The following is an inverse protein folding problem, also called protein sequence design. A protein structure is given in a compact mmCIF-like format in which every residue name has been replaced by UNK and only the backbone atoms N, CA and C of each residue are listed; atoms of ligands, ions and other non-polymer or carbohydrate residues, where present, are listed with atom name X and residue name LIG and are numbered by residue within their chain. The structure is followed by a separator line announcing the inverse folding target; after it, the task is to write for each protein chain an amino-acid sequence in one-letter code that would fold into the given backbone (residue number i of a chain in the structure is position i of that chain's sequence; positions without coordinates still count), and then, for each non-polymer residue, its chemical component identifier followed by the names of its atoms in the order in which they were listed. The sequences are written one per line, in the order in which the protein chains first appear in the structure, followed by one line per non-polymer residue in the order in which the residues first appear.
data_IF_624960497609
#
_entry.id   IF_624960497609
#
_cell.length_a   1.000
_cell.length_b   1.000
_cell.length_c   1.000
_cell.angle_alpha   90.00
_cell.angle_beta   90.00
_cell.angle_gamma   90.00
#
_symmetry.space_group_name_H-M   'P 1'
#
loop_
_entity.id
_entity.type
_entity.pdbx_description
1 polymer ?
#
# COMPACT_ATOMS: atom_id res chain seq x y z
N UNK A 1 4.46 3.01 -8.51
CA UNK A 1 3.40 2.64 -7.67
C UNK A 1 4.52 0.94 -7.05
N UNK A 2 4.75 1.14 -5.43
CA UNK A 2 5.47 0.09 -4.85
C UNK A 2 4.65 -0.46 -4.25
N UNK A 3 4.97 -2.15 -4.88
CA UNK A 3 3.89 -2.95 -4.27
C UNK A 3 4.62 -4.17 -4.06
N UNK A 4 4.89 -4.65 -2.60
CA UNK A 4 5.05 -5.42 -1.45
C UNK A 4 4.32 -6.27 -1.84
N UNK A 5 4.93 -7.41 -2.16
CA UNK A 5 4.43 -9.17 -2.06
C UNK A 5 5.35 -10.61 -1.07
N UNK A 6 4.48 -10.94 -0.48
CA UNK A 6 5.23 -11.94 0.14
C UNK A 6 5.72 -13.04 -0.58
N UNK A 7 6.88 -13.50 -0.52
CA UNK A 7 7.49 -14.80 -1.37
C UNK A 7 8.11 -15.90 -0.48
N UNK A 8 7.84 -17.33 -0.70
CA UNK A 8 8.29 -17.77 0.27
C UNK A 8 9.49 -18.56 -1.06
N UNK A 9 10.77 -18.63 -0.46
CA UNK A 9 12.56 -19.21 -1.04
C UNK A 9 12.28 -20.71 -0.84
N UNK A 10 12.32 -21.43 -2.26
CA UNK A 10 12.46 -22.78 -2.03
C UNK A 10 12.87 -23.19 -3.11
N UNK A 11 13.79 -23.99 -3.37
CA UNK A 11 14.77 -24.63 -4.21
C UNK A 11 15.51 -23.59 -5.39
N UNK A 12 16.00 -22.90 -4.64
CA UNK A 12 16.24 -21.33 -6.11
C UNK A 12 15.60 -20.88 -6.25
N UNK A 13 13.93 -21.02 -6.37
CA UNK A 13 13.00 -20.32 -6.11
C UNK A 13 12.18 -19.38 -5.46
N UNK A 14 11.73 -18.15 -5.76
CA UNK A 14 10.75 -17.22 -5.00
C UNK A 14 9.11 -18.01 -5.76
N UNK A 15 8.73 -18.34 -4.62
CA UNK A 15 7.10 -18.77 -4.76
C UNK A 15 5.97 -17.59 -4.29
N UNK A 16 5.55 -16.46 -5.23
CA UNK A 16 4.60 -15.50 -4.54
C UNK A 16 3.58 -15.69 -4.16
N UNK A 17 3.06 -15.45 -2.75
CA UNK A 17 1.74 -15.70 -1.99
C UNK A 17 0.57 -15.15 -2.87
N UNK A 18 0.36 -13.87 -3.72
CA UNK A 18 -0.24 -13.73 -4.74
C UNK A 18 0.36 -13.05 -5.87
N UNK A 19 -0.29 -13.21 -6.99
CA UNK A 19 0.45 -12.79 -8.06
C UNK A 19 0.33 -11.20 -8.21
N UNK A 20 1.50 -10.92 -8.34
CA UNK A 20 1.18 -8.69 -8.51
C UNK A 20 -0.11 -8.73 -10.08
N UNK A 21 -1.13 -8.28 -9.99
CA UNK A 21 -1.99 -7.61 -10.86
C UNK A 21 -1.70 -6.33 -10.97
N UNK A 22 -1.58 -5.76 -12.36
CA UNK A 22 -0.96 -4.60 -12.54
C UNK A 22 0.47 -3.76 -12.80
N UNK A 23 1.10 -4.74 -13.05
CA UNK A 23 2.64 -4.33 -13.20
C UNK A 23 3.33 -4.76 -14.15
N UNK A 24 3.72 -4.06 -14.97
CA UNK A 24 4.84 -4.05 -16.01
C UNK A 24 5.54 -5.13 -16.24
N UNK A 25 5.50 -5.91 -17.16
CA UNK A 25 6.73 -6.99 -17.48
C UNK A 25 8.01 -6.93 -17.30
N UNK A 26 8.27 -5.11 -17.59
CA UNK A 26 9.53 -4.66 -17.24
C UNK A 26 10.13 -4.06 -15.77
N UNK A 27 8.76 -4.20 -14.83
CA UNK A 27 9.34 -4.00 -13.23
C UNK A 27 10.86 -4.07 -13.13
N UNK A 28 11.58 -3.92 -12.41
CA UNK A 28 12.64 -3.88 -11.45
C UNK A 28 11.91 -4.24 -10.38
N UNK A 29 12.67 -5.08 -9.59
CA UNK A 29 12.42 -5.99 -7.88
C UNK A 29 13.70 -5.66 -7.40
N UNK A 30 13.25 -5.78 -5.88
CA UNK A 30 14.36 -5.93 -4.60
C UNK A 30 14.08 -6.59 -4.55
N UNK A 31 15.00 -8.04 -4.31
CA UNK A 31 14.85 -9.08 -3.24
C UNK A 31 15.80 -9.00 -1.90
N UNK A 32 15.31 -9.34 -0.73
CA UNK A 32 15.61 -9.35 0.63
C UNK A 32 15.49 -10.42 0.89
N UNK A 33 16.42 -11.80 1.51
CA UNK A 33 16.45 -12.98 1.91
C UNK A 33 16.57 -12.92 3.27
N UNK A 34 15.33 -13.20 3.97
CA UNK A 34 15.07 -12.81 5.99
C UNK A 34 15.41 -13.97 6.42
N UNK A 35 16.34 -14.31 6.99
CA UNK A 35 16.85 -15.43 8.43
C UNK A 35 16.04 -14.88 9.42
N UNK A 36 15.25 -16.14 10.15
CA UNK A 36 14.93 -16.01 11.46
C UNK A 36 14.29 -14.94 11.64
N UNK A 37 13.35 -14.36 10.75
CA UNK A 37 12.83 -13.17 11.40
C UNK A 37 11.21 -13.26 11.59
N UNK A 38 10.85 -12.42 12.82
CA UNK A 38 9.63 -12.21 13.47
C UNK A 38 8.50 -11.87 12.35
N UNK A 39 7.44 -12.76 12.14
CA UNK A 39 6.71 -12.44 11.15
C UNK A 39 5.89 -11.40 11.63
N UNK A 40 5.67 -10.62 12.29
CA UNK A 40 5.26 -9.38 13.09
C UNK A 40 6.05 -8.36 11.98
N UNK A 41 7.55 -7.92 12.16
CA UNK A 41 8.24 -7.53 12.06
C UNK A 41 7.98 -7.46 10.77
N UNK A 42 8.12 -8.38 9.76
CA UNK A 42 7.62 -8.10 8.34
C UNK A 42 6.62 -7.43 7.71
N UNK A 43 5.00 -8.08 8.24
CA UNK A 43 4.09 -6.99 8.21
C UNK A 43 4.10 -5.93 8.69
N UNK A 44 5.09 -5.34 9.61
CA UNK A 44 5.10 -3.73 10.16
C UNK A 44 5.76 -3.46 9.12
N UNK A 45 6.80 -3.90 8.61
CA UNK A 45 7.64 -3.42 6.94
C UNK A 45 6.85 -3.39 5.81
N UNK A 46 5.45 -4.15 5.79
CA UNK A 46 5.04 -4.17 4.77
C UNK A 46 3.72 -3.01 4.68
N UNK A 47 3.25 -3.22 6.40
CA UNK A 47 2.57 -1.96 6.32
C UNK A 47 2.99 -0.69 5.89
N UNK A 48 4.50 -0.11 6.51
CA UNK A 48 5.21 0.82 6.79
C UNK A 48 5.45 1.02 4.66
N UNK A 49 5.62 0.23 4.06
CA UNK A 49 5.84 0.39 2.66
C UNK A 49 4.71 0.70 1.99
N UNK A 50 3.49 0.60 2.31
CA UNK A 50 1.80 0.90 1.94
C UNK A 50 1.11 2.13 2.50
N UNK A 51 1.81 2.34 3.73
CA UNK A 51 1.53 3.98 4.06
C UNK A 51 2.13 4.56 3.21
N UNK A 52 3.61 4.65 3.20
CA UNK A 52 4.48 5.79 2.20
C UNK A 52 3.65 5.55 0.51
N UNK A 53 3.04 4.51 0.15
CA UNK A 53 2.29 4.52 -1.39
C UNK A 53 1.45 5.20 -1.11
N UNK A 54 0.60 5.52 -0.15
CA UNK A 54 -1.24 5.89 0.64
C UNK A 54 -0.54 7.88 0.30
N UNK A 55 0.75 7.82 0.96
CA UNK A 55 1.11 9.29 0.81
C UNK A 55 1.46 9.62 -0.22
N UNK A 56 2.16 8.80 -1.19
CA UNK A 56 2.67 9.77 -2.48
C UNK A 56 1.51 9.57 -3.51
N UNK A 57 0.40 8.97 -3.17
CA UNK A 57 -1.02 9.44 -3.99
C UNK A 57 -1.38 10.11 -3.68
N UNK A 58 -1.98 10.62 -2.16
CA UNK A 58 -2.30 11.44 -1.86
C UNK A 58 -1.65 13.29 -2.17
N UNK A 59 -0.11 13.19 -2.09
CA UNK A 59 0.45 14.21 -3.09
C UNK A 59 -0.14 14.56 -4.80
N UNK A 60 0.12 13.09 -4.97
CA UNK A 60 -0.69 13.35 -6.46
C UNK A 60 -2.12 14.08 -6.61
N UNK A 61 -3.10 13.15 -5.73
CA UNK A 61 -4.04 14.02 -6.11
C UNK A 61 -4.14 15.60 -5.34
N UNK A 62 -3.56 16.01 -4.98
CA UNK A 62 -3.49 17.97 -4.26
C UNK A 62 -2.83 17.89 -5.44
N UNK A 63 -1.49 17.89 -6.32
CA UNK A 63 -1.43 18.40 -7.01
C UNK A 63 -2.05 17.96 -8.58
N UNK A 64 -2.30 17.25 -8.66
CA UNK A 64 -3.40 17.30 -9.92
C UNK A 64 -4.77 18.20 -9.71
N UNK A 65 -5.28 18.62 -8.43
CA UNK A 65 -6.70 19.11 -8.36
C UNK A 65 -7.49 17.97 -8.09
N UNK A 66 -7.57 17.70 -7.59
CA UNK A 66 -8.42 16.38 -7.25
C UNK A 66 -8.65 16.36 -5.70
N UNK A 67 -8.55 17.64 -5.00
CA UNK A 67 -8.63 18.11 -3.56
C UNK A 67 -10.52 18.41 -3.23
N UNK A 68 -11.11 18.13 -2.34
CA UNK A 68 -12.58 18.61 -2.19
C UNK A 68 -12.47 19.51 -0.73
N UNK A 69 -13.70 20.34 -0.57
CA UNK A 69 -13.60 21.23 0.02
C UNK A 69 -13.96 20.23 1.55
N UNK A 70 -12.82 20.56 2.78
CA UNK A 70 -13.36 20.21 4.19
C UNK A 70 -15.06 20.11 4.66
N UNK A 71 -15.54 21.19 4.12
CA UNK A 71 -17.06 21.06 4.74
C UNK A 71 -17.94 19.62 3.97
N UNK A 72 -17.38 19.30 2.65
CA UNK A 72 -18.18 18.82 1.94
C UNK A 72 -17.71 17.29 2.74
N UNK A 73 -16.49 16.95 2.68
CA UNK A 73 -15.73 15.63 3.49
C UNK A 73 -17.15 15.76 4.97
N UNK A 74 -16.98 16.67 6.11
CA UNK A 74 -17.90 16.91 6.96
C UNK A 74 -19.03 16.43 7.13
N UNK A 75 -19.66 17.11 6.06
CA UNK A 75 -20.98 17.04 5.66
C UNK A 75 -21.22 14.82 5.10
N UNK A 76 -20.24 14.74 4.70
CA UNK A 76 -20.99 13.48 3.85
C UNK A 76 -20.26 12.42 4.96
N UNK A 77 -19.59 12.58 5.55
CA UNK A 77 -19.27 11.75 7.28
C UNK A 77 -20.01 11.83 7.76
N UNK A 78 -21.07 12.99 8.36
CA UNK A 78 -22.13 13.79 9.29
C UNK A 78 -23.18 12.37 8.68
N UNK A 79 -23.59 12.51 7.33
CA UNK A 79 -24.68 11.62 6.83
C UNK A 79 -24.27 10.22 6.60
N UNK A 80 -23.16 10.18 6.46
CA UNK A 80 -22.83 8.30 6.00
C UNK A 80 -22.48 7.89 7.62
N UNK A 81 -22.51 8.34 8.91
CA UNK A 81 -22.34 7.60 10.16
C UNK A 81 -23.50 8.16 10.95
N UNK A 82 -24.65 9.14 10.62
CA UNK A 82 -25.62 9.48 11.58
C UNK A 82 -24.90 10.81 12.70
N UNK A 83 -23.94 11.43 12.19
CA UNK A 83 -23.39 12.30 13.18
C UNK A 83 -24.19 13.92 13.25
N UNK A 84 -25.73 13.60 14.02
CA UNK A 84 -26.17 15.00 14.51
C UNK A 84 -24.99 15.72 15.05
N UNK A 85 -24.68 16.76 14.55
CA UNK A 85 -24.24 17.87 14.77
C UNK A 85 -25.07 18.91 16.11
#
# INVERSE_FOLDING_TARGET
MLKTIEGVYRDGQIHLTELPNDISDRSQVLVTFLDQIDPSKLRQLMEYLESIEGIQQGFEEINSGKTRPLSDFAQEMAEKYGISG
#
